data_IF_914288219984
#
_entry.id   IF_914288219984
#
_cell.length_a   1.000
_cell.length_b   1.000
_cell.length_c   1.000
_cell.angle_alpha   90.00
_cell.angle_beta   90.00
_cell.angle_gamma   90.00
#
_symmetry.space_group_name_H-M   'P 1'
#
loop_
_entity.id
_entity.type
_entity.pdbx_description
1 polymer ?
#
# COMPACT_ATOMS: atom_id res chain seq x y z
N UNK A 1 -5.13 9.97 -12.12
CA UNK A 1 -5.21 10.34 -10.83
C UNK A 1 -4.08 9.51 -10.52
N UNK A 2 -3.39 9.79 -9.02
CA UNK A 2 -2.94 9.53 -8.42
C UNK A 2 -2.88 7.76 -8.21
N UNK A 3 -2.19 7.08 -8.53
CA UNK A 3 -2.08 5.66 -8.22
C UNK A 3 -0.76 5.21 -7.73
N UNK A 4 -0.47 4.37 -7.02
CA UNK A 4 0.83 3.75 -6.35
C UNK A 4 1.16 2.51 -5.99
N UNK A 5 2.20 1.63 -6.40
CA UNK A 5 2.00 0.63 -6.12
C UNK A 5 3.23 0.05 -5.16
N UNK A 6 2.98 -0.62 -4.32
CA UNK A 6 3.74 -0.63 -3.26
C UNK A 6 4.65 -2.22 -2.83
N UNK A 7 5.83 -2.34 -2.27
CA UNK A 7 6.36 -3.76 -2.51
C UNK A 7 7.21 -3.53 -1.56
N UNK A 8 7.34 -4.52 -0.22
CA UNK A 8 8.29 -4.41 0.67
C UNK A 8 8.76 -6.00 1.41
N UNK A 9 9.46 -6.15 0.38
CA UNK A 9 10.21 -7.89 0.04
C UNK A 9 11.28 -8.01 1.92
N UNK A 10 11.03 -7.03 2.61
CA UNK A 10 12.29 -7.90 3.69
C UNK A 10 11.23 -8.24 4.95
N UNK A 11 9.77 -7.45 4.66
CA UNK A 11 9.08 -7.65 6.25
C UNK A 11 7.58 -7.51 5.73
N UNK A 12 7.07 -8.95 6.11
CA UNK A 12 5.67 -8.84 5.69
C UNK A 12 4.53 -8.22 6.34
N UNK A 13 4.92 -7.52 8.05
CA UNK A 13 4.15 -6.71 8.52
C UNK A 13 4.40 -5.86 8.20
N UNK A 14 5.35 -5.30 7.11
CA UNK A 14 5.31 -3.87 6.50
C UNK A 14 4.52 -3.91 4.91
N UNK A 15 5.22 -4.94 4.24
CA UNK A 15 4.27 -4.95 3.52
C UNK A 15 2.52 -5.29 3.20
N UNK A 16 2.15 -5.54 4.79
CA UNK A 16 0.52 -5.50 5.07
C UNK A 16 -0.16 -3.63 5.50
N UNK A 17 1.04 -3.20 6.24
CA UNK A 17 0.61 -2.01 6.31
C UNK A 17 0.94 -0.89 5.85
N UNK A 18 2.24 -1.00 5.31
CA UNK A 18 2.82 -0.03 4.44
C UNK A 18 1.36 0.84 3.18
N UNK A 19 0.95 -0.12 2.96
CA UNK A 19 -0.25 0.69 1.53
C UNK A 19 -1.82 1.31 2.35
N UNK A 20 -2.09 0.15 3.76
CA UNK A 20 -3.12 0.89 4.50
C UNK A 20 -2.40 2.51 4.55
N UNK A 21 -1.15 2.55 5.42
CA UNK A 21 -0.96 4.35 5.48
C UNK A 21 -0.66 4.74 5.14
N UNK A 22 -0.38 4.37 3.05
CA UNK A 22 0.13 5.48 2.18
C UNK A 22 -1.24 5.53 1.77
N UNK A 23 -2.19 4.62 1.81
CA UNK A 23 -3.83 5.18 1.23
C UNK A 23 -4.26 5.80 2.60
N UNK A 24 -3.88 6.14 4.06
CA UNK A 24 -4.66 7.24 5.33
C UNK A 24 -3.84 8.44 4.60
N UNK A 25 -2.84 8.60 3.81
CA UNK A 25 -2.51 9.95 3.27
C UNK A 25 -3.32 10.78 2.17
N UNK A 26 -4.14 10.09 2.21
CA UNK A 26 -5.56 11.00 1.06
C UNK A 26 -7.19 10.75 1.95
N UNK A 27 -7.84 11.57 1.24
CA UNK A 27 -8.78 12.02 2.09
C UNK A 27 -10.03 10.75 1.89
N UNK A 28 -9.75 10.04 0.63
CA UNK A 28 -10.60 9.31 -0.10
C UNK A 28 -9.89 7.91 -0.87
N UNK A 29 -9.56 6.84 -0.63
CA UNK A 29 -8.44 5.86 -1.32
C UNK A 29 -9.08 4.39 -1.55
N UNK A 30 -8.73 3.63 -2.51
CA UNK A 30 -8.79 2.24 -2.40
C UNK A 30 -7.40 1.69 -2.25
N UNK A 31 -7.37 0.50 -1.78
CA UNK A 31 -6.39 -0.38 -1.26
C UNK A 31 -6.77 -1.51 -1.79
N UNK A 32 -6.25 -2.17 -3.25
CA UNK A 32 -6.29 -3.37 -4.26
C UNK A 32 -4.93 -3.98 -3.61
N UNK A 33 -5.71 -4.97 -2.86
CA UNK A 33 -4.73 -6.24 -2.73
C UNK A 33 -4.56 -7.46 -4.23
N UNK A 34 -3.07 -7.31 -4.70
CA UNK A 34 -2.37 -7.97 -5.82
C UNK A 34 -1.66 -9.30 -5.59
N UNK A 35 -2.10 -9.06 -4.05
CA UNK A 35 -1.21 -10.88 -3.67
C UNK A 35 -2.08 -11.62 -3.31
N UNK A 36 -2.12 -12.90 -4.14
CA UNK A 36 -3.03 -14.03 -3.67
C UNK A 36 -2.65 -14.39 -1.97
N UNK A 37 -1.54 -14.55 -1.78
CA UNK A 37 -1.18 -14.70 -0.78
C UNK A 37 -1.25 -13.89 0.65
N UNK A 38 -2.09 -12.65 0.09
CA UNK A 38 -2.38 -11.58 1.20
C UNK A 38 -2.88 -11.62 2.86
N UNK A 39 -2.92 -10.71 3.41
CA UNK A 39 -3.69 -10.61 3.86
C UNK A 39 -5.25 -11.15 3.88
N UNK A 40 -5.82 -11.60 5.42
CA UNK A 40 -7.27 -11.49 5.19
C UNK A 40 -7.62 -10.31 5.65
N UNK A 41 -7.84 -9.37 4.53
CA UNK A 41 -8.48 -7.97 4.73
C UNK A 41 -10.14 -8.41 4.44
N UNK A 42 -10.85 -7.89 5.71
CA UNK A 42 -12.33 -7.37 6.00
C UNK A 42 -13.19 -6.96 4.99
N UNK A 43 -13.53 -8.06 4.00
CA UNK A 43 -14.30 -7.52 2.65
C UNK A 43 -15.36 -8.28 2.29
N UNK A 44 -16.89 -8.00 1.92
CA UNK A 44 -17.74 -8.56 1.30
C UNK A 44 -17.69 -9.45 0.13
N UNK A 45 -16.79 -8.68 -0.74
CA UNK A 45 -16.34 -9.19 -1.91
C UNK A 45 -14.89 -9.04 -2.06
N UNK A 46 -14.50 -9.96 -3.11
CA UNK A 46 -12.72 -9.76 -3.14
C UNK A 46 -12.84 -9.19 -4.64
N UNK A 47 -11.41 -8.98 -5.14
CA UNK A 47 -11.29 -8.85 -6.30
C UNK A 47 -11.29 -10.31 -7.69
N UNK A 48 -11.43 -11.10 -6.65
CA UNK A 48 -11.54 -12.80 -7.73
C UNK A 48 -13.46 -12.45 -7.69
N UNK A 49 -14.16 -12.04 -6.60
CA UNK A 49 -15.51 -11.87 -7.35
C UNK A 49 -15.71 -10.69 -7.70
N UNK A 50 -15.20 -9.72 -8.43
CA UNK A 50 -15.26 -8.81 -9.25
C UNK A 50 -15.07 -9.19 -10.77
N UNK A 51 -13.95 -10.02 -10.91
CA UNK A 51 -13.55 -10.84 -12.13
C UNK A 51 -14.64 -11.48 -12.61
N UNK A 52 -15.04 -12.06 -11.38
CA UNK A 52 -15.97 -13.60 -11.80
C UNK A 52 -17.30 -12.98 -12.31
N UNK A 53 -18.17 -11.70 -11.50
CA UNK A 53 -19.24 -11.47 -11.16
C UNK A 53 -19.71 -10.40 -11.89
N UNK A 54 -18.47 -9.44 -11.70
CA UNK A 54 -18.73 -8.09 -12.71
C UNK A 54 -17.95 -7.28 -11.39
N UNK A 55 -18.24 -5.72 -11.60
CA UNK A 55 -17.96 -4.62 -10.29
C UNK A 55 -19.74 -4.30 -10.42
N UNK A 56 -20.19 -3.88 -9.56
CA UNK A 56 -20.80 -2.99 -8.90
C UNK A 56 -20.98 -1.37 -8.57
N UNK A 57 -21.36 -1.17 -8.76
CA UNK A 57 -21.41 0.97 -8.91
C UNK A 57 -20.44 1.14 -7.82
N UNK A 58 -21.25 0.76 -6.52
CA UNK A 58 -20.69 1.35 -5.07
C UNK A 58 -18.96 0.79 -4.99
N UNK A 59 -18.65 -0.35 -5.52
CA UNK A 59 -17.22 -0.92 -5.67
C UNK A 59 -16.18 -0.42 -6.92
N UNK A 60 -17.03 0.39 -7.85
CA UNK A 60 -15.96 1.21 -9.13
C UNK A 60 -15.51 2.39 -8.16
N UNK A 61 -16.79 3.33 -7.58
CA UNK A 61 -16.79 4.58 -7.20
C UNK A 61 -17.19 4.74 -5.90
N UNK A 62 -16.64 5.24 -5.04
CA UNK A 62 -16.65 5.32 -3.41
C UNK A 62 -18.18 6.57 -3.22
N UNK A 63 -18.92 5.93 -2.07
CA UNK A 63 -20.08 6.02 -2.24
C UNK A 63 -19.86 7.41 -0.80
N UNK A 64 -19.05 7.33 0.17
CA UNK A 64 -18.63 8.18 1.22
C UNK A 64 -16.48 8.19 1.03
N UNK A 65 -16.05 9.90 1.53
CA UNK A 65 -15.15 9.39 2.03
C UNK A 65 -14.22 8.45 3.09
N UNK A 66 -13.03 8.25 2.68
CA UNK A 66 -12.43 7.06 3.75
C UNK A 66 -11.70 6.34 2.59
N UNK A 67 -10.89 5.11 3.39
CA UNK A 67 -10.32 3.96 3.25
C UNK A 67 -11.25 2.57 2.89
N UNK A 68 -11.47 2.42 1.80
CA UNK A 68 -11.63 1.23 1.35
C UNK A 68 -10.14 0.24 1.25
N UNK A 69 -10.52 -1.16 1.28
CA UNK A 69 -9.91 -2.38 0.94
C UNK A 69 -10.15 -3.29 0.33
N UNK A 70 -9.35 -3.57 -0.93
CA UNK A 70 -10.18 -4.92 -1.54
C UNK A 70 -9.40 -5.85 -1.28
N UNK A 71 -9.85 -7.18 -1.39
CA UNK A 71 -8.92 -8.67 -0.80
C UNK A 71 -8.34 -9.18 -2.29
N UNK A 72 -7.45 -9.46 -2.50
CA UNK A 72 -7.49 -10.53 -3.67
C UNK A 72 -8.33 -11.53 -4.37
N UNK A 73 -8.16 -12.40 -2.62
CA UNK A 73 -9.29 -13.97 -2.88
C UNK A 73 -8.83 -14.13 -3.89
N UNK A 74 -7.63 -14.75 -4.31
CA UNK A 74 -6.58 -15.77 -5.01
C UNK A 74 -6.85 -16.04 -6.91
N UNK A 75 -6.84 -14.35 -6.90
CA UNK A 75 -6.47 -14.17 -8.62
C UNK A 75 -4.99 -13.22 -9.30
N UNK A 76 -4.80 -14.08 -10.15
CA UNK A 76 -3.77 -13.34 -10.76
C UNK A 76 -3.64 -11.89 -10.72
N UNK A 77 -2.52 -11.12 -11.12
CA UNK A 77 -2.61 -9.80 -11.64
C UNK A 77 -3.65 -9.91 -13.30
N UNK A 78 -2.80 -10.76 -14.45
CA UNK A 78 -3.23 -11.05 -15.40
C UNK A 78 -4.61 -10.88 -15.56
N UNK A 79 -5.34 -11.82 -14.82
CA UNK A 79 -7.09 -12.10 -14.48
C UNK A 79 -7.72 -10.85 -14.19
N UNK A 80 -7.03 -10.16 -13.58
CA UNK A 80 -7.50 -8.78 -12.82
C UNK A 80 -7.35 -7.45 -13.45
N UNK A 81 -6.88 -7.79 -14.43
CA UNK A 81 -5.85 -6.68 -15.31
C UNK A 81 -6.85 -5.40 -15.55
N UNK A 82 -8.23 -5.90 -16.07
CA UNK A 82 -9.50 -5.28 -16.74
C UNK A 82 -9.68 -4.29 -15.26
N UNK A 83 -10.45 -4.76 -14.59
CA UNK A 83 -10.69 -4.43 -12.95
C UNK A 83 -9.74 -3.59 -12.41
N UNK A 84 -8.62 -3.81 -12.43
CA UNK A 84 -7.92 -2.94 -11.73
C UNK A 84 -7.53 -1.54 -12.57
N UNK A 85 -7.54 -1.90 -13.49
CA UNK A 85 -7.53 -0.61 -14.73
C UNK A 85 -8.76 0.12 -14.35
N UNK A 86 -10.41 -0.50 -14.85
CA UNK A 86 -11.56 0.45 -14.04
C UNK A 86 -11.57 1.04 -12.45
N UNK A 87 -10.45 0.31 -11.58
CA UNK A 87 -10.77 0.91 -10.40
C UNK A 87 -9.79 2.38 -10.72
N UNK A 88 -8.46 1.97 -10.98
CA UNK A 88 -7.55 3.25 -11.13
C UNK A 88 -8.15 3.99 -11.74
N UNK A 89 -9.37 4.37 -12.75
CA UNK A 89 -9.93 5.46 -13.53
C UNK A 89 -11.12 6.10 -12.59
N UNK A 90 -11.61 5.51 -11.66
CA UNK A 90 -12.77 5.82 -10.90
C UNK A 90 -12.11 5.94 -9.54
N UNK A 91 -11.48 5.69 -8.84
CA UNK A 91 -11.23 5.64 -7.80
C UNK A 91 -10.27 7.30 -7.47
N UNK A 92 -10.61 8.26 -6.79
CA UNK A 92 -9.73 9.34 -6.21
C UNK A 92 -8.40 9.09 -6.12
N UNK A 93 -7.58 8.13 -5.06
CA UNK A 93 -6.42 7.69 -5.44
C UNK A 93 -6.53 6.04 -5.28
N UNK A 94 -5.46 5.22 -5.77
CA UNK A 94 -5.59 3.85 -5.57
C UNK A 94 -4.00 3.65 -4.83
N UNK A 95 -4.06 2.55 -4.22
CA UNK A 95 -2.99 1.81 -3.60
C UNK A 95 -2.92 0.34 -4.07
N UNK A 96 -1.99 0.06 -5.01
CA UNK A 96 -1.66 -1.23 -5.27
C UNK A 96 -0.67 -1.81 -4.08
N UNK A 97 -0.91 -3.13 -3.40
CA UNK A 97 -0.53 -3.54 -2.36
C UNK A 97 0.40 -4.62 -3.67
N UNK A 98 1.53 -5.26 -3.69
CA UNK A 98 2.15 -5.83 -4.63
C UNK A 98 2.69 -7.16 -3.77
N UNK A 99 2.87 -8.33 -3.96
CA UNK A 99 3.21 -9.70 -3.44
C UNK A 99 4.58 -9.83 -3.76
N UNK A 100 5.16 -9.58 -5.08
CA UNK A 100 6.11 -9.45 -5.45
C UNK A 100 6.84 -7.91 -6.35
N UNK A 101 8.00 -8.05 -6.99
CA UNK A 101 8.47 -6.81 -7.97
C UNK A 101 7.61 -6.62 -8.76
N UNK A 102 7.48 -5.13 -9.05
CA UNK A 102 6.27 -4.59 -9.83
C UNK A 102 5.74 -4.95 -10.77
N UNK A 103 6.41 -5.89 -11.67
CA UNK A 103 5.69 -6.75 -12.95
C UNK A 103 5.53 -5.55 -13.83
N UNK A 104 4.27 -5.46 -14.77
CA UNK A 104 3.57 -4.66 -15.79
C UNK A 104 2.50 -4.37 -15.13
N UNK A 105 2.53 -4.04 -13.65
CA UNK A 105 1.55 -3.23 -13.07
C UNK A 105 1.47 -1.92 -13.53
N UNK A 106 -0.07 -1.04 -13.76
CA UNK A 106 -0.02 0.29 -14.24
C UNK A 106 0.12 1.79 -13.04
N UNK A 107 0.85 1.18 -12.48
CA UNK A 107 1.40 2.37 -11.62
C UNK A 107 2.60 2.26 -11.36
N UNK A 108 3.07 4.05 -11.02
CA UNK A 108 4.52 4.13 -10.48
C UNK A 108 5.09 3.27 -9.12
N UNK A 109 6.18 2.64 -9.02
CA UNK A 109 6.46 1.71 -8.43
C UNK A 109 7.25 2.50 -7.10
N UNK A 110 6.84 2.11 -5.75
CA UNK A 110 7.35 3.06 -4.68
C UNK A 110 8.22 1.06 -3.80
N UNK A 111 8.96 1.34 -3.61
CA UNK A 111 9.48 0.12 -2.92
C UNK A 111 9.52 0.68 -1.61
N UNK A 112 9.07 0.15 -0.10
CA UNK A 112 8.72 0.16 0.68
C UNK A 112 10.54 -0.71 1.06
N UNK A 113 10.72 -0.36 2.43
CA UNK A 113 12.48 -0.92 2.69
C UNK A 113 12.43 -0.39 3.84
N UNK A 114 12.78 -1.61 4.65
CA UNK A 114 13.69 -1.53 5.90
C UNK A 114 14.92 -0.74 6.32
N UNK A 115 14.86 0.45 6.96
CA UNK A 115 16.34 1.02 7.29
C UNK A 115 16.82 0.56 8.66
N UNK A 116 17.32 -0.49 7.96
CA UNK A 116 18.62 -1.78 9.47
C UNK A 116 20.01 -0.82 9.12
N UNK A 117 20.73 -1.19 10.45
CA UNK A 117 22.41 -1.13 10.44
C UNK A 117 23.03 -2.04 9.36
N UNK A 118 23.76 -1.87 9.01
CA UNK A 118 24.91 -3.13 8.24
C UNK A 118 24.38 -3.42 6.58
N UNK A 119 24.89 -4.14 6.68
CA UNK A 119 24.63 -4.97 4.58
C UNK A 119 23.67 -5.41 4.63
N UNK A 120 22.66 -6.19 5.71
CA UNK A 120 21.58 -7.06 5.90
C UNK A 120 20.81 -7.17 4.75
N UNK A 121 20.40 -5.76 4.79
CA UNK A 121 19.26 -5.08 3.29
C UNK A 121 20.07 -4.39 2.80
N UNK A 122 20.91 -3.73 1.56
CA UNK A 122 21.94 -3.16 1.31
C UNK A 122 20.71 -1.79 1.13
N UNK A 123 20.43 -0.85 0.93
CA UNK A 123 19.29 -0.32 0.47
C UNK A 123 19.71 -0.09 -1.01
N UNK A 124 18.56 0.01 -2.13
CA UNK A 124 19.04 0.26 -3.14
C UNK A 124 17.95 1.40 -3.70
N UNK A 125 19.34 2.33 -4.23
CA UNK A 125 18.22 3.57 -4.73
C UNK A 125 16.85 4.30 -3.78
N UNK A 126 16.20 5.12 -4.76
CA UNK A 126 15.36 5.67 -3.65
C UNK A 126 14.18 4.85 -3.54
N UNK A 127 13.41 5.06 -2.47
CA UNK A 127 12.06 4.36 -2.00
C UNK A 127 11.82 5.14 -0.33
N UNK A 128 11.35 4.57 0.17
CA UNK A 128 10.17 4.44 1.46
C UNK A 128 11.08 3.39 2.26
N UNK A 129 11.67 4.36 2.80
CA UNK A 129 12.57 3.48 4.28
C UNK A 129 12.09 3.56 5.86
N UNK A 130 11.72 2.61 6.04
CA UNK A 130 11.27 2.48 7.40
C UNK A 130 11.82 2.36 8.63
N UNK A 131 12.44 3.15 9.33
CA UNK A 131 13.64 3.81 10.14
C UNK A 131 13.24 2.74 11.34
N UNK A 132 14.20 1.81 12.14
CA UNK A 132 14.13 0.66 13.22
C UNK A 132 14.27 1.60 14.34
N UNK A 133 13.44 1.63 15.73
CA UNK A 133 13.52 2.50 16.56
C UNK A 133 14.64 2.41 17.35
N UNK A 134 15.39 3.77 17.90
CA UNK A 134 16.58 4.13 18.61
C UNK A 134 17.98 4.35 17.80
N UNK A 135 17.84 4.21 16.63
CA UNK A 135 18.48 4.49 15.19
C UNK A 135 18.37 5.49 14.18
N UNK A 136 19.34 6.67 14.14
CA UNK A 136 19.08 7.60 13.42
C UNK A 136 20.25 7.34 11.70
N UNK A 137 19.50 6.65 10.63
CA UNK A 137 20.75 6.54 9.59
C UNK A 137 20.06 7.47 7.90
N UNK A 138 21.32 7.82 7.43
CA UNK A 138 21.30 8.58 6.30
C UNK A 138 20.28 7.80 5.73
N UNK A 139 19.75 8.06 4.67
CA UNK A 139 18.61 7.73 3.56
C UNK A 139 19.02 7.89 2.69
N UNK A 140 19.27 6.71 1.63
CA UNK A 140 19.31 6.41 0.19
C UNK A 140 19.07 7.11 -0.56
N UNK A 141 19.81 7.97 -1.51
CA UNK A 141 19.32 8.52 -2.79
C UNK A 141 18.00 9.07 -3.08
N UNK A 142 17.97 10.29 -1.97
CA UNK A 142 16.63 10.79 -1.94
C UNK A 142 15.61 10.33 -1.72
N UNK A 143 15.48 9.02 -1.08
CA UNK A 143 13.98 8.46 -1.03
C UNK A 143 13.49 9.24 0.96
N UNK A 144 12.63 8.80 0.84
CA UNK A 144 11.67 8.85 1.89
C UNK A 144 11.83 8.24 3.27
N UNK A 145 12.46 9.06 4.20
CA UNK A 145 12.30 8.31 5.83
C UNK A 145 11.35 8.22 6.56
N UNK A 146 10.68 7.59 6.59
CA UNK A 146 9.56 6.85 7.44
C UNK A 146 10.31 7.09 8.84
N UNK A 147 9.73 7.66 10.35
CA UNK A 147 10.06 7.67 11.71
C UNK A 147 9.54 5.91 12.16
N UNK A 148 9.39 5.62 13.49
CA UNK A 148 9.39 4.07 13.64
C UNK A 148 7.77 4.05 13.96
N UNK A 149 7.39 3.09 13.33
CA UNK A 149 5.75 3.15 13.29
C UNK A 149 5.64 3.00 15.01
N UNK A 150 4.42 3.40 15.18
CA UNK A 150 3.94 3.49 16.91
C UNK A 150 2.92 1.93 16.62
N UNK A 151 3.44 1.04 17.72
CA UNK A 151 2.89 -0.33 17.71
C UNK A 151 1.20 -0.05 17.81
N UNK A 152 0.57 0.71 18.51
CA UNK A 152 -0.80 0.98 18.61
C UNK A 152 -1.47 0.93 17.00
N UNK A 153 -0.54 2.15 16.15
CA UNK A 153 -1.18 2.81 14.87
C UNK A 153 -0.72 1.08 14.00
N UNK A 154 0.16 0.31 14.09
CA UNK A 154 0.23 -1.27 13.44
C UNK A 154 -0.67 -1.82 13.68
N UNK A 155 -1.29 -1.82 15.39
CA UNK A 155 -2.22 -2.78 15.36
C UNK A 155 -3.66 -2.61 14.98
N UNK A 156 -3.47 -1.23 14.95
CA UNK A 156 -5.21 -0.80 14.08
C UNK A 156 -5.11 -0.84 12.79
N UNK A 157 -4.11 -0.54 12.04
CA UNK A 157 -3.89 -1.07 10.63
C UNK A 157 -4.27 -2.20 10.55
N UNK A 158 -3.42 -3.45 11.23
CA UNK A 158 -4.28 -4.69 10.67
C UNK A 158 -5.06 -5.36 11.35
N UNK A 159 -5.91 -4.52 12.56
CA UNK A 159 -7.29 -4.96 12.51
C UNK A 159 -8.35 -4.37 11.64
N UNK A 160 -7.60 -3.31 10.76
CA UNK A 160 -8.95 -2.46 10.26
C UNK A 160 -9.45 -2.02 11.20
N UNK A 161 -8.46 -0.84 12.18
CA UNK A 161 -9.66 0.31 12.64
C UNK A 161 -8.99 1.23 12.35
N UNK A 162 -9.58 2.57 12.35
CA UNK A 162 -8.79 3.82 12.08
C UNK A 162 -7.65 4.37 12.94
N UNK A 163 -6.53 4.23 12.83
CA UNK A 163 -5.54 4.86 13.88
C UNK A 163 -5.87 6.21 14.10
N UNK A 164 -5.23 6.47 15.16
CA UNK A 164 -5.39 7.63 15.84
C UNK A 164 -4.06 8.11 14.61
N UNK A 165 -4.35 10.02 14.56
CA UNK A 165 -3.18 10.51 13.86
C UNK A 165 -1.88 10.86 14.39
N UNK A 166 -0.23 10.17 13.65
CA UNK A 166 0.68 9.89 14.22
C UNK A 166 1.36 10.75 13.72
N UNK A 167 2.56 11.24 14.05
CA UNK A 167 4.22 11.68 13.13
C UNK A 167 4.58 10.42 12.27
N UNK A 168 4.23 8.75 12.30
CA UNK A 168 4.16 7.92 11.60
C UNK A 168 3.77 7.91 9.96
N UNK A 169 1.82 7.86 10.27
CA UNK A 169 1.27 8.41 8.95
C UNK A 169 1.06 9.73 8.64
N UNK A 170 1.61 10.53 9.24
CA UNK A 170 1.89 11.64 8.29
C UNK A 170 2.67 12.15 7.59
N UNK A 171 3.93 11.18 7.94
CA UNK A 171 5.18 10.93 6.94
C UNK A 171 4.55 10.53 5.37
N UNK A 172 4.19 9.79 5.54
CA UNK A 172 3.43 9.18 3.45
C UNK A 172 3.07 9.92 3.27
N UNK A 173 2.65 11.08 3.73
CA UNK A 173 1.98 12.30 2.67
C UNK A 173 2.81 12.53 1.53
N UNK A 174 4.49 12.63 2.24
CA UNK A 174 5.44 13.42 1.28
C UNK A 174 5.63 12.16 0.20
N UNK A 175 5.09 10.50 0.27
CA UNK A 175 5.30 10.09 -0.77
C UNK A 175 4.09 10.15 -2.04
N UNK A 176 3.43 10.56 -1.86
CA UNK A 176 2.31 10.63 -3.15
C UNK A 176 2.89 11.70 -3.89
N UNK A 177 3.32 12.87 -3.15
CA UNK A 177 4.40 14.18 -3.73
C UNK A 177 5.61 14.00 -4.10
N UNK A 178 6.05 13.21 -3.89
CA UNK A 178 7.54 12.73 -4.69
C UNK A 178 7.54 11.82 -5.88
N UNK A 179 8.63 11.87 -6.93
CA UNK A 179 8.85 11.46 -7.66
C UNK A 179 8.95 9.72 -7.65
N UNK A 180 8.66 8.88 -8.42
CA UNK A 180 8.76 7.64 -8.41
C UNK A 180 8.86 7.38 -10.52
#
# INVERSE_FOLDING_TARGET
>A
MPVLATWAPEDGVLGAVAPLALATAQPTCLVVDLDADGPAYPSERSLRDLVSGGPRAVEIRPESPGLAVLANGGVSFEEAREIVELLIQNWPAVVLRLGGPPGDVPAPFVPVRLLVPGRLFPPQGRGVYQRVVGRRMPVPAGGVSLPAAPRKTVDALLTFKQPAPSRWLRAWRRVWSAEW
#
